data_IF_148456712040
#
_entry.id   IF_148456712040
#
_cell.length_a   1.000
_cell.length_b   1.000
_cell.length_c   1.000
_cell.angle_alpha   90.00
_cell.angle_beta   90.00
_cell.angle_gamma   90.00
#
_symmetry.space_group_name_H-M   'P 1'
#
loop_
_entity.id
_entity.type
_entity.pdbx_description
1 polymer ?
#
# COMPACT_ATOMS: atom_id res chain seq x y z
N UNK A 1 -28.81 -52.97 19.48
CA UNK A 1 -27.60 -52.08 19.60
C UNK A 1 -27.48 -50.43 20.69
N UNK A 2 -26.89 -50.44 21.38
CA UNK A 2 -26.75 -49.27 22.79
C UNK A 2 -26.37 -47.97 22.58
N UNK A 3 -28.24 -47.70 21.76
CA UNK A 3 -28.44 -46.35 21.71
C UNK A 3 -27.45 -45.12 23.05
N UNK A 4 -27.32 -45.30 24.25
CA UNK A 4 -26.86 -44.84 25.18
C UNK A 4 -24.94 -44.52 24.90
N UNK A 5 -24.54 -45.37 24.05
CA UNK A 5 -23.27 -45.02 23.10
C UNK A 5 -23.35 -43.44 22.07
N UNK A 6 -24.68 -44.11 21.09
CA UNK A 6 -25.12 -43.44 19.93
C UNK A 6 -25.42 -41.75 20.57
N UNK A 7 -26.14 -41.82 21.61
CA UNK A 7 -26.32 -40.45 22.13
C UNK A 7 -24.91 -39.63 22.65
N UNK A 8 -24.33 -40.22 23.27
CA UNK A 8 -22.58 -39.62 24.16
C UNK A 8 -21.94 -38.89 22.47
N UNK A 9 -21.58 -40.04 21.78
CA UNK A 9 -21.40 -39.86 20.42
C UNK A 9 -21.98 -38.38 19.43
N UNK A 10 -22.96 -38.40 19.69
CA UNK A 10 -24.13 -37.15 19.46
C UNK A 10 -23.78 -35.52 19.64
N UNK A 11 -23.64 -35.82 21.17
CA UNK A 11 -24.07 -34.78 22.34
C UNK A 11 -22.31 -34.58 22.19
N UNK A 12 -20.90 -35.36 21.77
CA UNK A 12 -19.35 -34.81 21.77
C UNK A 12 -19.57 -34.38 20.14
N UNK A 13 -20.04 -34.55 18.58
CA UNK A 13 -19.92 -34.04 17.52
C UNK A 13 -20.22 -32.43 17.60
N UNK A 14 -21.82 -32.49 18.56
CA UNK A 14 -22.44 -30.86 18.92
C UNK A 14 -21.56 -30.39 19.18
N UNK A 15 -20.70 -30.47 20.47
CA UNK A 15 -19.98 -30.20 21.34
C UNK A 15 -18.48 -29.64 20.56
N UNK A 16 -18.12 -30.64 19.79
CA UNK A 16 -17.03 -30.57 18.67
C UNK A 16 -16.90 -29.10 17.49
N UNK A 17 -18.67 -29.04 16.79
CA UNK A 17 -18.80 -29.00 16.19
C UNK A 17 -19.29 -27.74 16.35
N UNK A 18 -20.08 -27.01 18.01
CA UNK A 18 -19.80 -25.77 18.31
C UNK A 18 -18.36 -25.02 18.85
N UNK A 19 -17.15 -26.03 19.40
CA UNK A 19 -16.08 -25.51 19.61
C UNK A 19 -15.35 -25.23 18.20
N UNK A 20 -15.70 -25.83 16.98
CA UNK A 20 -15.51 -25.86 15.68
C UNK A 20 -15.95 -24.04 15.52
N UNK A 21 -17.10 -24.43 15.13
CA UNK A 21 -18.25 -22.96 15.42
C UNK A 21 -17.28 -21.95 16.07
N UNK A 22 -17.49 -21.77 17.31
CA UNK A 22 -16.60 -20.53 18.17
C UNK A 22 -15.41 -20.38 18.04
N UNK A 23 -14.72 -20.95 17.49
CA UNK A 23 -13.28 -21.06 17.49
C UNK A 23 -12.98 -20.18 15.99
N UNK A 24 -13.79 -20.52 14.83
CA UNK A 24 -13.82 -20.38 13.39
C UNK A 24 -13.98 -18.39 13.71
N UNK A 25 -15.65 -18.45 13.93
CA UNK A 25 -16.05 -17.27 14.36
C UNK A 25 -15.54 -16.22 14.70
N UNK A 26 -14.62 -16.72 16.27
CA UNK A 26 -13.99 -15.39 16.75
C UNK A 26 -12.04 -15.30 16.00
N UNK A 27 -11.89 -16.16 15.36
CA UNK A 27 -10.72 -15.61 14.43
C UNK A 27 -10.83 -15.13 13.48
N UNK A 28 -12.15 -14.63 12.63
CA UNK A 28 -12.18 -14.07 11.51
C UNK A 28 -12.88 -12.43 12.07
N UNK A 29 -13.03 -12.68 13.24
CA UNK A 29 -13.83 -11.13 14.12
C UNK A 29 -12.82 -9.90 14.25
N UNK A 30 -12.29 -9.21 14.01
CA UNK A 30 -11.20 -8.49 14.32
C UNK A 30 -9.51 -8.38 13.54
N UNK A 31 -9.59 -8.68 12.63
CA UNK A 31 -8.69 -8.52 11.83
C UNK A 31 -7.97 -6.96 11.64
N UNK A 32 -7.46 -6.23 12.98
CA UNK A 32 -7.61 -5.06 12.58
C UNK A 32 -6.25 -4.31 11.46
N UNK A 33 -7.43 -3.98 10.70
CA UNK A 33 -6.43 -3.36 9.44
C UNK A 33 -5.40 -2.59 9.72
N UNK A 34 -4.29 -3.06 10.33
CA UNK A 34 -2.78 -1.69 10.09
C UNK A 34 -3.00 -1.32 8.90
N UNK A 35 -3.39 -0.08 8.84
CA UNK A 35 -3.12 0.96 7.36
C UNK A 35 -1.60 1.28 7.66
N UNK A 36 -1.76 0.84 6.48
CA UNK A 36 -0.04 1.49 5.49
C UNK A 36 0.02 2.82 6.61
N UNK A 37 -0.36 3.69 6.23
CA UNK A 37 -0.33 5.22 6.94
C UNK A 37 -1.66 5.38 7.42
N UNK A 38 -1.98 6.32 8.46
CA UNK A 38 -2.81 6.90 8.63
C UNK A 38 -3.23 7.95 8.65
N UNK A 39 -3.75 8.76 7.44
CA UNK A 39 -4.06 10.25 7.15
C UNK A 39 -5.36 10.73 6.80
N UNK A 40 -5.53 11.91 6.84
CA UNK A 40 -6.97 12.19 6.12
C UNK A 40 -6.62 12.87 4.64
N UNK A 41 -6.71 12.79 3.87
CA UNK A 41 -6.29 13.28 2.46
C UNK A 41 -6.82 14.37 1.99
N UNK A 42 -7.52 14.96 2.91
CA UNK A 42 -7.51 16.67 3.22
C UNK A 42 -6.54 16.95 3.89
N UNK A 43 -5.72 16.84 5.04
CA UNK A 43 -4.56 17.05 5.37
C UNK A 43 -3.35 16.93 4.56
N UNK A 44 -3.36 16.17 3.60
CA UNK A 44 -2.00 16.08 2.36
C UNK A 44 -1.51 17.22 1.37
N UNK A 45 -1.03 18.11 1.88
CA UNK A 45 -0.03 19.06 1.09
C UNK A 45 0.53 19.20 0.29
N UNK A 46 1.55 18.00 0.38
CA UNK A 46 2.02 17.71 -0.58
C UNK A 46 2.65 16.32 -1.06
N UNK A 47 2.44 15.68 -2.13
CA UNK A 47 3.20 14.26 -2.47
C UNK A 47 4.18 14.35 -3.25
N UNK A 48 5.45 13.65 -3.06
CA UNK A 48 6.62 13.03 -3.69
C UNK A 48 6.97 11.28 -3.84
N UNK A 49 6.79 11.13 -5.26
CA UNK A 49 6.74 10.05 -5.84
C UNK A 49 8.57 9.98 -6.39
N UNK A 50 8.89 9.12 -5.68
CA UNK A 50 10.46 9.04 -6.51
C UNK A 50 10.83 7.07 -6.68
N UNK A 51 11.10 7.49 -8.27
CA UNK A 51 10.90 6.38 -9.20
C UNK A 51 12.77 6.65 -9.39
N UNK A 52 13.15 5.14 -9.85
CA UNK A 52 14.85 5.14 -10.05
C UNK A 52 15.05 6.17 -11.02
N UNK A 53 14.64 6.65 -11.57
CA UNK A 53 15.09 6.95 -13.46
C UNK A 53 14.23 8.57 -12.89
N UNK A 54 13.23 8.76 -11.91
CA UNK A 54 12.50 9.80 -12.14
C UNK A 54 12.10 10.19 -11.12
N UNK A 55 11.72 11.65 -11.01
CA UNK A 55 10.74 12.39 -9.79
C UNK A 55 9.60 13.03 -9.95
N UNK A 56 8.62 12.56 -9.12
CA UNK A 56 7.32 13.75 -9.66
C UNK A 56 6.93 14.48 -8.04
N UNK A 57 6.88 15.45 -8.09
CA UNK A 57 6.49 16.24 -7.44
C UNK A 57 5.04 16.76 -7.65
N UNK A 58 3.58 16.28 -6.41
CA UNK A 58 2.29 16.82 -6.37
C UNK A 58 2.76 17.94 -5.39
N UNK A 59 1.83 19.09 -6.12
CA UNK A 59 1.55 20.18 -4.64
C UNK A 59 -0.26 20.56 -4.77
N UNK A 60 -0.63 20.64 -3.60
CA UNK A 60 -2.07 20.57 -3.48
C UNK A 60 -2.13 22.51 -3.75
N UNK A 61 -3.10 22.85 -5.00
CA UNK A 61 -3.15 23.98 -5.02
C UNK A 61 -3.98 24.82 -4.77
N UNK A 62 -4.95 24.97 -3.28
CA UNK A 62 -6.52 25.07 -3.07
C UNK A 62 -6.89 26.84 -3.50
N UNK A 63 -8.01 26.76 -4.34
CA UNK A 63 -9.07 25.80 -3.90
C UNK A 63 -8.92 24.98 -5.71
N UNK A 64 -7.81 25.25 -6.69
CA UNK A 64 -7.49 25.00 -7.92
C UNK A 64 -7.63 23.12 -7.90
N UNK A 65 -7.14 22.46 -7.03
CA UNK A 65 -6.92 21.59 -6.83
C UNK A 65 -5.56 20.96 -6.45
N UNK A 66 -4.99 19.55 -7.59
CA UNK A 66 -4.08 19.00 -7.80
C UNK A 66 -3.19 19.61 -8.59
N UNK A 67 -1.66 19.94 -8.64
CA UNK A 67 -0.92 20.35 -9.60
C UNK A 67 0.80 19.66 -9.67
N UNK A 68 1.10 19.50 -10.52
CA UNK A 68 2.60 18.83 -10.50
C UNK A 68 3.58 19.99 -10.60
N UNK A 69 4.12 19.44 -9.94
CA UNK A 69 5.61 20.87 -9.95
C UNK A 69 6.66 20.49 -10.21
N UNK A 70 6.63 19.15 -10.78
CA UNK A 70 8.14 18.56 -10.77
C UNK A 70 7.39 17.43 -11.69
N UNK A 71 7.98 16.97 -12.91
CA UNK A 71 9.30 17.29 -13.58
C UNK A 71 8.84 18.73 -14.39
N UNK A 72 7.87 18.97 -14.51
CA UNK A 72 6.82 20.34 -15.41
C UNK A 72 5.70 20.83 -14.45
N UNK A 73 5.16 21.84 -14.77
CA UNK A 73 4.34 22.29 -14.18
C UNK A 73 2.74 22.37 -14.73
N UNK A 74 2.16 21.61 -14.30
CA UNK A 74 0.77 21.55 -15.30
C UNK A 74 -0.36 20.91 -13.96
N UNK A 75 -1.49 20.93 -14.66
CA UNK A 75 -2.63 20.40 -13.34
C UNK A 75 -2.71 19.07 -13.29
N UNK A 76 -2.28 18.77 -11.94
CA UNK A 76 -2.88 17.46 -11.88
C UNK A 76 -4.25 16.64 -11.97
N UNK A 77 -4.57 15.31 -12.56
CA UNK A 77 -5.71 15.25 -12.49
C UNK A 77 -6.14 14.61 -10.72
N UNK A 78 -7.03 15.20 -9.99
CA UNK A 78 -7.59 14.68 -8.80
C UNK A 78 -8.22 14.09 -8.57
N UNK A 79 -8.95 13.09 -9.33
CA UNK A 79 -9.54 11.88 -9.55
C UNK A 79 -8.15 10.39 -9.34
N UNK A 80 -7.04 11.19 -10.06
CA UNK A 80 -5.90 10.07 -10.36
C UNK A 80 -5.00 10.17 -8.70
N UNK A 81 -5.11 11.76 -8.52
CA UNK A 81 -4.46 11.79 -7.04
C UNK A 81 -5.03 11.16 -6.26
N UNK A 82 -5.87 11.36 -6.09
CA UNK A 82 -7.39 10.63 -5.08
C UNK A 82 -6.56 8.75 -5.13
N UNK A 83 -6.86 8.66 -6.32
CA UNK A 83 -6.80 6.89 -5.81
C UNK A 83 -5.36 6.88 -5.33
N UNK A 84 -3.78 7.15 -5.38
CA UNK A 84 -3.06 7.66 -5.11
C UNK A 84 -3.32 7.25 -3.44
N UNK A 85 -3.60 8.50 -3.24
CA UNK A 85 -3.77 8.83 -1.55
C UNK A 85 -4.90 7.48 -0.84
N UNK A 86 -6.20 7.69 -1.44
CA UNK A 86 -6.86 6.13 -1.47
C UNK A 86 -5.48 4.54 -1.48
N UNK A 87 -5.35 4.42 -2.15
CA UNK A 87 -4.53 3.14 -2.39
C UNK A 87 -3.19 3.44 -1.05
N UNK A 88 -2.79 4.42 -0.77
CA UNK A 88 -1.77 4.34 0.22
C UNK A 88 -2.46 4.35 1.99
N UNK A 89 -3.58 4.77 1.94
CA UNK A 89 -4.55 5.12 2.97
C UNK A 89 -5.02 3.39 3.54
N UNK A 90 -5.18 2.96 2.33
CA UNK A 90 -6.33 1.37 2.56
C UNK A 90 -5.75 0.46 1.93
N UNK A 91 -4.19 0.94 1.80
CA UNK A 91 -2.62 -0.10 1.95
C UNK A 91 -3.36 -1.05 2.91
N UNK A 92 -3.51 -1.98 2.76
CA UNK A 92 -4.14 -3.31 3.88
C UNK A 92 -2.72 -4.10 4.49
N UNK A 93 -1.93 -3.64 5.90
CA UNK A 93 -1.04 -4.66 6.04
C UNK A 93 -1.42 -5.81 5.85
N UNK A 94 -1.19 -6.93 5.00
CA UNK A 94 -1.06 -8.34 4.57
C UNK A 94 -0.75 -9.11 6.19
N UNK A 95 0.64 -8.96 6.32
CA UNK A 95 1.48 -9.77 7.35
C UNK A 95 2.39 -8.47 7.37
N UNK A 96 3.08 -8.61 8.52
CA UNK A 96 4.68 -7.91 9.14
C UNK A 96 5.30 -9.20 8.15
N UNK A 97 6.06 -8.89 7.54
CA UNK A 97 7.32 -10.32 7.01
C UNK A 97 8.04 -10.07 7.85
N UNK A 98 9.09 -9.04 7.84
CA UNK A 98 10.40 -9.07 8.65
C UNK A 98 10.36 -8.01 9.60
N UNK A 99 10.78 -7.65 10.17
CA UNK A 99 10.34 -6.49 11.60
C UNK A 99 12.00 -6.00 11.16
N UNK A 100 12.74 -6.53 11.36
CA UNK A 100 14.14 -6.12 11.25
C UNK A 100 15.08 -7.26 9.88
N UNK A 101 14.95 -5.70 8.74
CA UNK A 101 15.16 -6.80 7.53
C UNK A 101 16.90 -6.64 7.47
N UNK A 102 17.85 -7.21 7.07
CA UNK A 102 19.20 -7.03 6.97
C UNK A 102 19.31 -5.99 5.52
N UNK A 103 20.94 -5.82 5.05
CA UNK A 103 20.73 -5.27 4.21
C UNK A 103 20.54 -6.41 3.17
N UNK A 104 20.67 -7.42 3.06
CA UNK A 104 20.68 -9.11 2.23
C UNK A 104 19.44 -8.72 1.86
N UNK A 105 18.57 -8.61 3.17
CA UNK A 105 16.78 -8.62 2.81
C UNK A 105 16.63 -7.74 2.03
N UNK A 106 16.75 -6.84 1.76
CA UNK A 106 16.27 -5.57 1.52
C UNK A 106 16.46 -5.35 -0.15
N UNK A 107 17.71 -6.13 -0.19
CA UNK A 107 18.42 -6.55 -1.94
C UNK A 107 17.63 -7.25 -2.71
N UNK A 108 17.09 -8.37 -1.76
CA UNK A 108 16.30 -9.99 -2.54
C UNK A 108 14.99 -9.16 -2.70
N UNK A 109 14.17 -8.25 -1.77
CA UNK A 109 12.84 -7.33 -1.86
C UNK A 109 13.08 -6.36 -2.44
N UNK A 110 13.93 -6.25 -3.44
CA UNK A 110 14.06 -4.82 -4.09
C UNK A 110 13.92 -3.37 -3.10
N UNK A 111 13.92 -3.69 -1.95
CA UNK A 111 13.38 -2.22 -1.12
C UNK A 111 15.60 -1.14 -0.91
N UNK A 112 16.29 -1.97 -1.40
CA UNK A 112 17.30 -1.26 -1.57
C UNK A 112 17.57 -0.11 -2.28
N UNK A 113 16.72 -0.68 -3.86
CA UNK A 113 16.23 -0.02 -4.75
C UNK A 113 15.14 -0.17 -4.89
N UNK A 114 13.90 1.15 -4.00
CA UNK A 114 12.29 0.83 -4.50
C UNK A 114 11.90 1.10 -5.66
N UNK A 115 11.15 0.61 -6.44
CA UNK A 115 10.43 0.34 -7.37
C UNK A 115 9.76 2.24 -7.76
N UNK A 116 9.48 2.72 -6.16
CA UNK A 116 8.72 3.80 -6.00
C UNK A 116 8.98 3.96 -4.21
N UNK A 117 9.41 4.94 -4.36
CA UNK A 117 9.49 5.96 -2.65
C UNK A 117 8.49 6.74 -2.59
N UNK A 118 7.42 6.90 -1.97
CA UNK A 118 6.25 7.85 -1.36
C UNK A 118 6.76 8.86 -0.36
N UNK A 119 6.78 9.87 -0.82
CA UNK A 119 6.73 10.90 0.54
C UNK A 119 5.76 11.62 0.29
N UNK A 120 4.70 11.51 1.88
CA UNK A 120 3.74 12.68 1.69
C UNK A 120 3.73 13.81 2.95
N UNK A 121 3.47 15.41 2.49
CA UNK A 121 3.91 16.29 3.66
C UNK A 121 2.23 16.61 3.81
N UNK A 122 1.73 16.64 5.05
CA UNK A 122 0.49 16.93 5.29
C UNK A 122 0.58 18.92 5.78
N UNK A 123 -0.44 19.16 5.32
CA UNK A 123 -0.98 21.00 6.06
C UNK A 123 -0.11 21.27 7.65
N UNK A 124 -0.07 20.40 8.24
CA UNK A 124 0.36 20.98 9.57
C UNK A 124 1.86 20.93 9.83
N UNK A 125 2.42 20.80 8.09
CA UNK A 125 4.38 20.70 8.19
C UNK A 125 4.69 19.26 8.56
N UNK A 126 3.75 18.55 8.91
CA UNK A 126 4.59 16.98 9.47
C UNK A 126 4.81 16.33 8.00
N UNK A 127 5.65 15.85 8.19
CA UNK A 127 6.06 14.49 7.11
C UNK A 127 5.95 13.49 7.48
N UNK A 128 4.81 12.20 6.90
CA UNK A 128 4.44 10.84 7.01
C UNK A 128 5.74 10.31 6.77
N UNK A 129 5.87 9.01 7.34
CA UNK A 129 6.94 8.00 7.42
C UNK A 129 7.00 7.73 5.87
N UNK A 130 8.19 7.84 5.03
CA UNK A 130 8.53 7.84 3.64
C UNK A 130 7.97 6.60 3.53
N UNK A 131 7.08 5.89 2.25
CA UNK A 131 6.48 4.17 2.07
C UNK A 131 7.73 4.26 1.28
N UNK A 132 8.88 3.05 0.98
CA UNK A 132 9.27 2.27 -0.12
C UNK A 132 8.82 0.98 -0.34
N UNK A 133 8.26 1.32 -2.08
CA UNK A 133 7.49 0.30 -2.84
C UNK A 133 8.59 -0.69 -3.52
N UNK A 134 8.99 -2.03 -3.05
CA UNK A 134 10.00 -2.93 -3.58
C UNK A 134 8.81 -4.00 -4.58
N UNK A 135 9.77 -4.88 -4.72
CA UNK A 135 9.45 -6.10 -5.66
C UNK A 135 8.16 -6.84 -5.61
N UNK A 136 7.47 -7.23 -6.50
CA UNK A 136 6.22 -8.31 -6.49
C UNK A 136 6.97 -9.45 -5.64
N UNK A 137 5.96 -10.21 -5.11
CA UNK A 137 6.57 -11.77 -4.35
C UNK A 137 6.45 -12.48 -5.88
N UNK A 138 7.32 -13.60 -5.36
CA UNK A 138 6.99 -14.41 -6.49
C UNK A 138 6.22 -14.75 -6.72
N UNK A 139 5.19 -15.27 -6.01
CA UNK A 139 3.78 -16.00 -6.10
C UNK A 139 2.98 -14.86 -7.08
N UNK A 140 3.22 -13.57 -6.91
CA UNK A 140 2.92 -12.52 -7.63
C UNK A 140 1.03 -11.53 -6.98
N UNK A 141 1.20 -12.32 -5.62
CA UNK A 141 -0.14 -11.83 -5.19
C UNK A 141 -0.09 -10.93 -4.40
N UNK A 142 1.41 -10.74 -3.81
CA UNK A 142 1.49 -9.52 -3.23
C UNK A 142 2.97 -8.51 -3.09
N UNK A 143 3.31 -7.78 -2.42
CA UNK A 143 3.84 -6.03 -2.64
C UNK A 143 4.67 -6.17 -1.52
N UNK A 144 6.62 -6.39 -1.69
CA UNK A 144 6.96 -5.35 -0.49
C UNK A 144 7.21 -4.36 -0.37
N UNK A 145 6.84 -3.54 0.90
CA UNK A 145 6.44 -2.35 1.51
C UNK A 145 7.62 -2.13 2.62
N UNK A 146 7.79 -1.38 2.83
CA UNK A 146 9.00 -0.61 4.12
C UNK A 146 8.28 0.72 4.25
N UNK A 147 7.78 0.78 5.54
CA UNK A 147 7.64 2.29 6.77
C UNK A 147 9.23 2.49 7.27
N UNK A 148 9.43 3.85 6.50
CA UNK A 148 10.61 4.13 7.08
C UNK A 148 11.71 3.58 6.40
N UNK A 149 13.19 4.46 6.90
CA UNK A 149 14.31 3.62 6.95
C UNK A 149 14.70 2.87 8.08
N UNK A 150 13.73 2.72 9.11
CA UNK A 150 13.66 2.14 10.33
C UNK A 150 12.96 0.67 10.19
N UNK A 151 11.90 0.97 9.56
CA UNK A 151 10.63 -0.32 9.72
C UNK A 151 11.31 -1.67 9.53
N UNK A 152 9.93 -2.08 9.80
CA UNK A 152 10.31 -3.52 8.85
C UNK A 152 9.88 -3.50 7.32
N UNK A 153 9.94 -4.91 6.85
CA UNK A 153 9.24 -5.17 6.04
C UNK A 153 7.57 -5.58 5.99
N UNK A 154 6.94 -5.21 5.18
CA UNK A 154 5.41 -5.75 4.85
C UNK A 154 4.91 -5.82 3.95
N UNK A 155 4.13 -7.36 3.62
CA UNK A 155 3.38 -7.70 2.36
C UNK A 155 2.07 -6.73 2.67
N UNK A 156 1.48 -5.96 1.36
CA UNK A 156 0.13 -5.37 1.11
C UNK A 156 -0.10 -6.20 -0.14
N UNK A 157 -1.20 -5.27 -0.96
CA UNK A 157 -1.89 -5.67 -2.02
C UNK A 157 -0.86 -5.08 -3.28
N UNK A 158 -1.00 -5.96 -4.54
CA UNK A 158 0.02 -5.76 -5.95
C UNK A 158 -0.87 -4.45 -6.97
N UNK A 159 -2.40 -4.46 -6.03
CA UNK A 159 -2.80 -3.06 -6.16
C UNK A 159 -2.25 -1.80 -6.36
N UNK A 160 -1.04 -1.58 -5.11
CA UNK A 160 -0.31 -0.53 -4.95
C UNK A 160 0.49 -0.13 -5.73
N UNK A 161 1.33 -1.09 -6.21
CA UNK A 161 2.41 -1.13 -7.41
C UNK A 161 1.90 -0.80 -8.69
N UNK A 162 0.29 -1.49 -8.84
CA UNK A 162 -0.24 -1.25 -10.38
C UNK A 162 -0.64 0.22 -10.02
N UNK A 163 -0.95 0.93 -8.93
CA UNK A 163 -1.81 1.94 -9.08
C UNK A 163 -0.71 2.97 -8.93
N UNK A 164 0.74 2.84 -8.66
CA UNK A 164 1.84 3.44 -8.34
C UNK A 164 2.90 3.50 -9.60
N UNK A 165 2.25 2.90 -10.44
CA UNK A 165 2.87 1.99 -11.72
C UNK A 165 3.55 3.32 -12.86
N UNK A 166 4.70 3.54 -13.32
CA UNK A 166 5.73 4.69 -13.37
C UNK A 166 4.65 5.22 -15.16
N UNK A 167 4.44 4.04 -15.72
CA UNK A 167 3.87 4.78 -17.51
C UNK A 167 2.15 5.10 -16.97
N UNK A 168 1.35 3.72 -16.35
CA UNK A 168 -0.11 4.34 -16.23
C UNK A 168 -0.43 5.17 -15.48
N UNK A 169 0.59 5.72 -14.70
CA UNK A 169 0.04 7.29 -13.63
C UNK A 169 0.53 8.02 -14.28
N UNK A 170 1.54 8.02 -15.02
CA UNK A 170 1.77 9.75 -15.87
C UNK A 170 0.16 9.60 -16.28
N UNK A 171 -0.21 8.82 -17.37
CA UNK A 171 -1.36 8.76 -18.32
C UNK A 171 -2.40 9.61 -17.67
N UNK A 172 -2.58 8.89 -16.17
CA UNK A 172 -3.78 9.45 -15.68
C UNK A 172 -3.02 10.66 -14.56
N UNK A 173 -2.48 11.13 -14.07
CA UNK A 173 -1.82 12.73 -13.68
C UNK A 173 -2.02 13.41 -14.99
N UNK A 174 -1.50 13.33 -16.01
CA UNK A 174 -1.65 14.13 -16.81
C UNK A 174 -1.44 13.77 -18.58
N UNK A 175 -1.54 14.10 -19.42
CA UNK A 175 -1.10 13.43 -20.92
C UNK A 175 0.12 13.99 -21.49
N UNK A 176 0.34 15.40 -21.08
CA UNK A 176 1.19 16.43 -21.05
C UNK A 176 2.22 15.59 -20.28
N UNK A 177 2.50 15.00 -19.08
CA UNK A 177 3.45 14.57 -18.18
C UNK A 177 3.82 13.28 -19.54
N UNK A 178 2.77 12.60 -19.95
CA UNK A 178 2.86 11.47 -20.62
C UNK A 178 4.01 11.55 -21.57
N UNK A 179 3.68 12.83 -22.47
CA UNK A 179 4.20 13.05 -23.44
C UNK A 179 5.45 13.34 -23.70
N UNK A 180 5.71 14.54 -22.37
CA UNK A 180 7.26 14.98 -22.34
C UNK A 180 7.98 13.45 -21.55
N UNK A 181 7.68 12.89 -20.99
CA UNK A 181 8.57 12.34 -20.31
C UNK A 181 9.07 11.04 -21.35
N UNK A 182 8.12 10.50 -22.67
CA UNK A 182 8.29 9.58 -23.61
C UNK A 182 9.08 10.92 -24.51
N UNK A 183 9.09 11.82 -25.21
CA UNK A 183 10.47 12.77 -25.84
C UNK A 183 11.62 12.93 -25.07
N UNK A 184 11.54 12.54 -24.13
CA UNK A 184 12.65 12.41 -22.55
C UNK A 184 13.93 10.96 -23.34
N UNK A 185 12.99 9.60 -23.43
CA UNK A 185 13.63 8.79 -23.27
C UNK A 185 14.08 8.26 -25.00
N UNK A 186 14.20 9.51 -25.90
CA UNK A 186 14.17 9.26 -27.42
C UNK A 186 15.61 9.44 -27.88
#
# INVERSE_FOLDING_TARGET
>A
MRLRNTVVLAVLFILLGAYVYFFELQKDSAKKTERLLSFKEEEVESIVLNYPEREIRLQRDAPRGWRIVHPLEAAADASAVGAILAALSAGEVKRAFKEKPSQMDLRDYGLDKPEVRVSITLTNGSALPPILVGARTPVGNSVYVRRGADGGVILTNPSILTNLAEKELYNRLNKQLADFLDEEKK
#
